data_IF_123213992107
#
_entry.id   IF_123213992107
#
_cell.length_a   1.000
_cell.length_b   1.000
_cell.length_c   1.000
_cell.angle_alpha   90.00
_cell.angle_beta   90.00
_cell.angle_gamma   90.00
#
_symmetry.space_group_name_H-M   'P 1'
#
loop_
_entity.id
_entity.type
_entity.pdbx_description
1 polymer ?
#
# COMPACT_ATOMS: atom_id res chain seq x y z
N UNK A 1 12.36 -47.34 23.08
CA UNK A 1 13.98 -47.59 23.95
C UNK A 1 14.34 -46.41 23.74
N UNK A 2 14.91 -45.73 22.65
CA UNK A 2 16.00 -44.32 22.11
C UNK A 2 15.21 -42.95 22.56
N UNK A 3 13.79 -42.81 22.70
CA UNK A 3 13.56 -41.80 22.89
C UNK A 3 13.43 -41.15 24.15
N UNK A 4 12.32 -42.39 25.20
CA UNK A 4 12.96 -41.60 26.04
C UNK A 4 14.13 -41.10 27.08
N UNK A 5 15.78 -41.69 26.49
CA UNK A 5 16.74 -41.50 26.93
C UNK A 5 17.18 -40.35 26.56
N UNK A 6 16.65 -39.65 25.48
CA UNK A 6 16.68 -38.45 24.84
C UNK A 6 16.16 -37.01 25.64
N UNK A 7 15.16 -37.67 26.10
CA UNK A 7 14.32 -36.87 27.26
C UNK A 7 12.71 -36.15 25.87
N UNK A 8 12.63 -36.59 24.92
CA UNK A 8 11.59 -36.45 23.76
C UNK A 8 10.28 -36.99 23.91
N UNK A 9 9.16 -36.01 24.18
CA UNK A 9 7.94 -36.39 24.39
C UNK A 9 7.23 -36.72 23.12
N UNK A 10 6.64 -37.96 23.12
CA UNK A 10 5.98 -38.23 22.14
C UNK A 10 4.84 -37.68 21.38
N UNK A 11 4.74 -36.47 20.28
CA UNK A 11 4.14 -35.48 20.11
C UNK A 11 2.59 -35.95 19.91
N UNK A 12 1.72 -34.88 20.39
CA UNK A 12 0.13 -35.32 20.61
C UNK A 12 -0.34 -34.67 19.09
N UNK A 13 -1.30 -35.38 18.84
CA UNK A 13 -2.45 -35.03 17.40
C UNK A 13 -3.24 -33.44 18.11
N UNK A 14 -2.59 -32.22 17.68
CA UNK A 14 -3.07 -31.19 18.16
C UNK A 14 -1.95 -30.07 18.66
N UNK A 15 -0.51 -30.04 18.70
CA UNK A 15 0.14 -29.54 18.70
C UNK A 15 0.69 -28.61 17.88
N UNK A 16 0.92 -26.66 18.68
CA UNK A 16 0.98 -25.95 17.57
C UNK A 16 2.27 -24.94 17.69
N UNK A 17 2.84 -25.00 16.72
CA UNK A 17 4.32 -24.37 16.62
C UNK A 17 4.49 -23.07 16.23
N UNK A 18 4.48 -21.93 16.77
CA UNK A 18 4.50 -20.45 16.78
C UNK A 18 2.50 -20.38 15.82
N UNK A 19 1.85 -21.09 16.86
CA UNK A 19 0.70 -21.25 16.35
C UNK A 19 0.04 -21.59 15.28
N UNK A 20 0.78 -21.92 14.52
CA UNK A 20 0.41 -23.35 13.38
C UNK A 20 0.02 -24.75 13.81
N UNK A 21 -0.76 -25.39 13.17
CA UNK A 21 -0.61 -26.77 13.57
C UNK A 21 0.27 -27.20 12.39
N UNK A 22 0.95 -28.31 14.16
CA UNK A 22 2.12 -28.82 13.28
C UNK A 22 2.12 -30.02 12.39
N UNK A 23 0.87 -30.56 12.54
CA UNK A 23 0.19 -32.12 11.86
C UNK A 23 -0.79 -31.48 11.24
N UNK A 24 -1.08 -31.50 10.39
CA UNK A 24 -2.28 -31.21 9.35
C UNK A 24 -3.45 -32.31 9.43
N UNK A 25 -4.42 -32.39 10.15
CA UNK A 25 -5.64 -33.26 9.97
C UNK A 25 -5.56 -33.33 8.29
N UNK A 26 -6.62 -34.27 8.08
CA UNK A 26 -7.36 -35.06 6.37
C UNK A 26 -8.40 -33.88 6.19
N UNK A 27 -8.70 -32.40 6.81
CA UNK A 27 -9.23 -31.41 6.58
C UNK A 27 -8.66 -30.42 6.78
N UNK A 28 -7.78 -30.24 5.96
CA UNK A 28 -6.12 -29.01 5.76
C UNK A 28 -7.37 -27.60 6.06
N UNK A 29 -8.46 -27.46 5.37
CA UNK A 29 -9.36 -26.05 5.32
C UNK A 29 -9.74 -25.70 6.99
N UNK A 30 -9.96 -26.81 7.48
CA UNK A 30 -10.70 -26.84 9.34
C UNK A 30 -8.97 -26.02 10.42
N UNK A 31 -7.60 -26.55 9.59
CA UNK A 31 -6.30 -26.61 9.95
C UNK A 31 -6.17 -25.09 10.63
N UNK A 32 -6.46 -24.43 8.84
CA UNK A 32 -6.30 -22.98 8.69
C UNK A 32 -7.61 -21.95 9.00
N UNK A 33 -8.58 -22.27 9.62
CA UNK A 33 -9.49 -21.77 10.04
C UNK A 33 -9.32 -20.04 10.44
N UNK A 34 -8.47 -20.52 11.52
CA UNK A 34 -8.02 -19.31 12.87
C UNK A 34 -7.08 -18.18 11.97
N UNK A 35 -6.55 -18.85 11.28
CA UNK A 35 -5.49 -18.10 10.18
C UNK A 35 -6.74 -17.12 9.42
N UNK A 36 -7.35 -17.49 8.47
CA UNK A 36 -8.29 -16.73 8.19
C UNK A 36 -9.36 -15.86 9.02
N UNK A 37 -9.63 -16.34 10.66
CA UNK A 37 -10.47 -15.48 11.14
C UNK A 37 -9.59 -14.35 11.84
N UNK A 38 -8.41 -14.67 12.06
CA UNK A 38 -7.56 -13.91 12.65
C UNK A 38 -7.42 -12.41 11.24
N UNK A 39 -7.03 -13.11 9.72
CA UNK A 39 -6.71 -11.93 8.89
C UNK A 39 -8.07 -11.61 8.60
N UNK A 40 -9.36 -11.71 8.73
CA UNK A 40 -10.59 -11.24 8.68
C UNK A 40 -10.93 -9.97 10.46
N UNK A 41 -10.41 -10.30 11.33
CA UNK A 41 -10.56 -9.74 12.63
C UNK A 41 -9.30 -8.05 12.26
N UNK A 42 -8.39 -8.81 11.77
CA UNK A 42 -7.37 -7.60 11.47
C UNK A 42 -8.33 -6.86 10.21
N UNK A 43 -9.05 -7.61 9.47
CA UNK A 43 -9.21 -6.63 8.50
C UNK A 43 -10.24 -5.89 8.81
N UNK A 44 -11.32 -5.98 9.87
CA UNK A 44 -12.65 -5.34 10.19
C UNK A 44 -11.68 -4.50 11.11
N UNK A 45 -10.65 -4.34 11.85
CA UNK A 45 -9.97 -3.62 12.50
C UNK A 45 -9.57 -2.83 11.45
N UNK A 46 -9.27 -2.41 9.87
CA UNK A 46 -8.56 -1.80 9.47
C UNK A 46 -9.87 -0.96 8.49
N UNK A 47 -11.14 -1.68 8.34
CA UNK A 47 -11.93 -1.18 7.93
C UNK A 47 -12.77 0.40 8.48
N UNK A 48 -12.86 0.38 10.01
CA UNK A 48 -13.33 1.40 10.80
C UNK A 48 -12.34 2.37 10.68
N UNK A 49 -11.04 2.55 10.76
CA UNK A 49 -9.69 3.52 10.33
C UNK A 49 -9.94 3.66 9.29
N UNK A 50 -10.39 4.03 8.03
CA UNK A 50 -9.97 4.77 6.85
C UNK A 50 -10.31 5.62 7.04
N UNK A 51 -9.61 6.75 7.76
CA UNK A 51 -9.40 8.41 7.60
C UNK A 51 -9.49 8.31 5.62
N UNK A 52 -10.79 9.20 5.58
CA UNK A 52 -10.58 9.50 4.22
C UNK A 52 -9.13 9.99 4.06
N UNK A 53 -8.56 10.43 2.97
CA UNK A 53 -7.24 11.13 2.94
C UNK A 53 -7.82 13.18 3.48
N UNK A 54 -8.78 13.41 3.29
CA UNK A 54 -9.27 14.76 3.47
C UNK A 54 -9.49 14.87 5.03
N UNK A 55 -9.79 13.66 5.74
CA UNK A 55 -10.26 13.29 7.05
C UNK A 55 -8.75 13.62 7.75
N UNK A 56 -7.70 13.06 7.14
CA UNK A 56 -6.06 13.08 7.71
C UNK A 56 -5.90 14.92 7.86
N UNK A 57 -5.90 15.49 6.99
CA UNK A 57 -5.60 17.05 6.69
C UNK A 57 -6.66 17.31 7.48
N UNK A 58 -7.76 17.31 7.31
CA UNK A 58 -8.67 17.66 8.91
C UNK A 58 -8.29 17.37 10.05
N UNK A 59 -7.49 16.15 10.64
CA UNK A 59 -6.91 16.22 12.11
C UNK A 59 -5.49 16.90 11.95
N UNK A 60 -4.60 17.22 11.25
CA UNK A 60 -3.48 17.57 11.18
C UNK A 60 -3.78 18.84 11.18
N UNK A 61 -4.64 19.74 10.66
CA UNK A 61 -5.31 21.49 10.69
C UNK A 61 -5.77 21.51 12.21
N UNK A 62 -6.68 20.10 12.64
CA UNK A 62 -7.51 20.57 14.18
C UNK A 62 -6.38 20.13 15.05
N UNK A 63 -5.32 19.37 14.87
CA UNK A 63 -4.39 19.34 15.70
C UNK A 63 -3.19 20.83 15.62
N UNK A 64 -3.01 21.29 14.75
CA UNK A 64 -2.45 22.71 14.54
C UNK A 64 -3.08 24.11 15.02
N UNK A 65 -4.34 23.76 15.01
CA UNK A 65 -4.96 25.55 15.66
C UNK A 65 -5.43 24.72 17.06
N UNK A 66 -5.65 24.00 17.92
CA UNK A 66 -6.06 23.58 18.66
C UNK A 66 -5.52 22.38 19.68
N UNK A 67 -4.16 22.30 19.43
CA UNK A 67 -3.44 21.15 20.18
C UNK A 67 -3.82 19.98 20.95
N UNK A 68 -5.19 19.73 20.16
CA UNK A 68 -5.67 18.70 20.53
C UNK A 68 -6.67 18.02 19.55
N UNK A 69 -6.79 16.70 19.25
CA UNK A 69 -7.95 15.99 18.41
C UNK A 69 -9.11 15.90 19.11
N UNK A 70 -9.44 16.24 20.55
CA UNK A 70 -11.21 16.14 21.29
C UNK A 70 -11.65 17.75 21.05
N UNK A 71 -11.26 18.49 20.79
CA UNK A 71 -11.41 19.58 20.83
C UNK A 71 -11.79 19.96 19.35
N UNK A 72 -13.53 20.12 19.25
CA UNK A 72 -14.29 20.22 18.49
C UNK A 72 -14.63 21.88 17.98
N UNK A 73 -14.04 22.85 18.61
CA UNK A 73 -14.11 24.19 17.96
C UNK A 73 -12.98 24.72 17.98
N UNK A 74 -12.23 25.26 16.82
CA UNK A 74 -11.10 26.24 16.67
C UNK A 74 -11.44 27.26 15.57
N UNK A 75 -10.37 28.48 15.99
CA UNK A 75 -10.40 29.65 15.19
C UNK A 75 -9.35 29.52 14.41
N UNK A 76 -9.37 29.43 12.72
CA UNK A 76 -8.24 28.89 11.66
C UNK A 76 -7.86 30.75 11.45
N UNK A 77 -7.14 31.49 11.82
CA UNK A 77 -6.51 32.57 11.59
C UNK A 77 -6.04 32.38 9.78
N UNK A 78 -5.80 31.34 9.36
CA UNK A 78 -5.42 31.37 7.90
C UNK A 78 -6.03 30.04 7.11
N UNK A 79 -6.23 30.26 5.98
CA UNK A 79 -6.30 29.08 5.25
C UNK A 79 -5.52 28.24 4.78
N UNK A 80 -5.91 26.64 5.42
CA UNK A 80 -4.81 25.48 5.02
C UNK A 80 -3.82 25.71 4.46
N UNK A 81 -4.20 25.98 2.97
CA UNK A 81 -3.58 26.00 1.75
C UNK A 81 -2.35 26.98 1.94
N UNK A 82 -2.44 28.20 2.38
CA UNK A 82 -1.33 28.98 2.92
C UNK A 82 -0.37 28.28 3.95
N UNK A 83 -0.84 27.85 4.92
CA UNK A 83 -0.23 27.15 5.96
C UNK A 83 0.42 25.78 5.29
N UNK A 84 0.04 25.07 3.76
CA UNK A 84 1.15 24.32 3.61
C UNK A 84 2.19 24.39 2.69
N UNK A 85 1.71 25.96 2.18
CA UNK A 85 3.04 26.47 1.58
C UNK A 85 4.69 26.33 2.02
N UNK A 86 5.58 26.31 1.30
CA UNK A 86 6.92 26.60 1.26
C UNK A 86 7.38 27.69 2.25
N UNK A 87 8.63 27.32 3.39
CA UNK A 87 8.87 28.77 3.95
C UNK A 87 8.92 29.79 3.27
N UNK A 88 9.91 29.40 1.78
CA UNK A 88 9.84 30.52 0.58
C UNK A 88 9.10 31.34 0.20
N UNK A 89 7.84 31.16 0.62
CA UNK A 89 6.65 31.52 0.21
C UNK A 89 5.04 31.54 1.22
N UNK A 90 6.29 31.74 2.44
CA UNK A 90 5.75 32.69 3.15
C UNK A 90 4.48 31.12 4.16
N UNK A 91 4.51 29.74 4.21
CA UNK A 91 3.94 29.16 4.56
C UNK A 91 4.82 28.50 5.51
N UNK A 92 4.13 27.19 6.17
CA UNK A 92 4.54 26.61 7.36
C UNK A 92 6.02 25.35 6.44
N UNK A 93 5.52 24.76 5.50
CA UNK A 93 5.75 23.64 4.74
C UNK A 93 5.28 22.63 5.20
N UNK A 94 4.44 22.66 5.89
CA UNK A 94 3.27 21.66 6.09
C UNK A 94 3.07 20.61 4.54
N UNK A 95 3.14 18.98 4.62
CA UNK A 95 2.76 18.57 3.37
C UNK A 95 1.50 18.11 3.49
N UNK A 96 0.34 18.24 2.79
CA UNK A 96 -0.80 17.92 2.55
C UNK A 96 -0.63 16.36 2.55
N UNK A 97 -1.79 15.91 3.19
CA UNK A 97 -1.79 13.93 2.64
C UNK A 97 -2.16 13.92 1.52
N UNK A 98 -2.95 14.58 1.08
CA UNK A 98 -3.42 14.88 -0.57
C UNK A 98 -1.83 14.83 -1.30
N UNK A 99 -0.66 15.46 -1.23
CA UNK A 99 0.04 15.64 -2.01
C UNK A 99 1.24 14.51 -1.82
N UNK A 100 1.09 13.92 -0.25
CA UNK A 100 1.90 12.67 0.01
C UNK A 100 1.44 11.45 -0.54
N UNK A 101 -0.01 11.24 -0.35
CA UNK A 101 -0.76 10.18 -1.34
C UNK A 101 -0.34 10.14 -2.43
N UNK A 102 -0.40 11.10 -3.12
CA UNK A 102 -0.29 10.89 -4.28
C UNK A 102 1.39 10.63 -5.48
N UNK A 103 2.21 11.28 -4.49
CA UNK A 103 3.38 10.78 -4.22
C UNK A 103 4.01 9.43 -3.92
N UNK A 104 3.20 8.63 -3.11
CA UNK A 104 3.42 7.35 -2.76
C UNK A 104 2.80 6.60 -3.79
N UNK A 105 1.57 7.02 -4.30
CA UNK A 105 1.51 6.22 -5.49
C UNK A 105 1.95 6.25 -6.93
N UNK A 106 2.60 7.72 -6.89
CA UNK A 106 3.31 7.64 -7.89
C UNK A 106 4.82 6.61 -8.12
N UNK A 107 5.80 6.81 -7.05
CA UNK A 107 6.43 5.75 -6.53
C UNK A 107 5.99 4.15 -6.69
N UNK A 108 4.75 3.96 -6.52
CA UNK A 108 4.22 2.53 -6.60
C UNK A 108 4.37 2.61 -8.46
N UNK A 109 2.91 3.30 -8.82
CA UNK A 109 3.34 3.31 -10.50
C UNK A 109 4.87 3.13 -10.96
N UNK A 110 5.53 4.08 -10.83
CA UNK A 110 7.30 4.01 -11.00
C UNK A 110 7.70 2.96 -11.10
N UNK A 111 7.36 1.96 -9.65
CA UNK A 111 8.62 0.60 -9.40
C UNK A 111 7.50 -0.33 -10.20
N UNK A 112 6.08 -0.36 -10.77
CA UNK A 112 5.21 -1.00 -11.15
C UNK A 112 6.15 -0.68 -12.82
N UNK A 113 6.17 -0.05 -13.25
CA UNK A 113 6.50 0.32 -14.39
C UNK A 113 8.35 0.18 -14.94
N UNK A 114 8.82 0.26 -13.93
CA UNK A 114 10.38 -0.01 -14.08
C UNK A 114 10.60 -2.06 -13.84
N UNK A 115 9.12 -2.65 -13.59
CA UNK A 115 9.10 -3.75 -13.51
C UNK A 115 10.29 -4.37 -12.23
N UNK A 116 9.66 -3.86 -11.38
CA UNK A 116 9.80 -4.27 -9.67
C UNK A 116 9.25 -6.16 -9.43
N UNK A 117 10.19 -6.49 -8.95
CA UNK A 117 9.77 -8.48 -8.91
C UNK A 117 8.79 -8.39 -7.42
N UNK A 118 8.75 -7.70 -6.95
CA UNK A 118 7.76 -7.84 -5.98
C UNK A 118 6.33 -8.35 -6.26
N UNK A 119 5.72 -8.87 -5.09
CA UNK A 119 4.89 -9.80 -5.95
C UNK A 119 3.58 -8.90 -5.91
N UNK A 120 3.31 -8.21 -5.13
CA UNK A 120 2.40 -7.26 -5.79
C UNK A 120 2.09 -6.56 -6.83
N UNK A 121 3.34 -6.32 -7.58
CA UNK A 121 3.81 -5.62 -8.87
C UNK A 121 3.65 -6.62 -9.80
N UNK A 122 3.92 -7.79 -9.73
CA UNK A 122 3.80 -9.04 -10.40
C UNK A 122 2.17 -9.28 -10.54
N UNK A 123 1.45 -9.97 -9.47
CA UNK A 123 0.02 -9.82 -9.41
C UNK A 123 -1.01 -8.50 -10.30
N UNK A 124 -0.25 -7.27 -10.16
CA UNK A 124 -0.72 -6.45 -10.70
C UNK A 124 -0.42 -6.24 -12.30
N UNK A 125 0.43 -6.74 -12.91
CA UNK A 125 0.85 -7.21 -14.26
C UNK A 125 0.57 -7.85 -14.53
N UNK A 126 0.27 -8.88 -13.73
CA UNK A 126 -0.30 -10.29 -14.44
C UNK A 126 -1.85 -9.84 -14.69
N UNK A 127 -2.70 -9.15 -14.33
CA UNK A 127 -4.19 -8.90 -13.83
C UNK A 127 -4.41 -7.68 -14.83
N UNK A 128 -3.48 -6.63 -15.14
CA UNK A 128 -4.02 -5.44 -15.53
C UNK A 128 -3.21 -5.03 -17.27
N UNK A 129 -2.15 -5.66 -17.06
CA UNK A 129 -0.96 -5.60 -18.05
C UNK A 129 -0.77 -6.92 -19.21
N UNK A 130 -2.04 -7.96 -19.67
CA UNK A 130 -1.78 -8.84 -20.01
C UNK A 130 -1.22 -8.93 -21.74
N UNK A 131 -1.59 -7.51 -22.20
CA UNK A 131 -1.47 -7.64 -23.92
C UNK A 131 -0.70 -6.00 -23.83
N UNK A 132 0.04 -5.92 -22.82
CA UNK A 132 1.00 -4.35 -22.87
C UNK A 132 1.55 -4.21 -21.55
N UNK A 133 2.38 -3.12 -21.80
CA UNK A 133 3.06 -2.93 -19.83
C UNK A 133 2.22 -1.75 -19.28
N UNK A 134 3.12 -1.42 -18.50
CA UNK A 134 2.19 -0.26 -17.53
C UNK A 134 1.86 0.89 -18.36
N UNK A 135 2.12 1.36 -19.19
CA UNK A 135 2.19 2.89 -19.70
C UNK A 135 0.67 2.86 -20.96
N UNK A 136 0.67 1.31 -21.98
CA UNK A 136 -0.49 0.62 -22.75
C UNK A 136 -1.81 0.30 -21.96
N UNK A 137 -1.51 -0.35 -21.14
CA UNK A 137 -2.60 -1.14 -20.43
C UNK A 137 -3.83 -0.05 -20.04
N UNK A 138 -5.09 -0.69 -20.33
CA UNK A 138 -6.26 -0.28 -20.08
C UNK A 138 -6.71 -0.65 -18.32
N UNK A 139 -7.41 0.09 -18.01
CA UNK A 139 -8.13 -0.42 -16.69
C UNK A 139 -9.52 -0.48 -16.51
N UNK A 140 -9.95 -2.06 -16.03
CA UNK A 140 -11.18 -2.06 -16.46
C UNK A 140 -11.84 -0.85 -15.03
N UNK A 141 -13.51 -0.84 -15.96
CA UNK A 141 -14.00 0.11 -14.83
C UNK A 141 -14.73 -0.08 -13.34
N UNK A 142 -14.47 -1.47 -13.44
CA UNK A 142 -15.14 -2.39 -11.80
C UNK A 142 -13.71 -2.75 -11.31
N UNK A 143 -12.88 -1.71 -10.49
CA UNK A 143 -10.96 -2.10 -10.24
C UNK A 143 -10.68 -1.83 -8.57
N UNK A 144 -9.99 -2.52 -7.99
CA UNK A 144 -9.98 -1.79 -7.29
C UNK A 144 -9.37 -0.35 -7.03
N UNK A 145 -9.37 0.59 -5.95
CA UNK A 145 -9.13 1.89 -5.46
C UNK A 145 -7.69 1.88 -5.73
N UNK A 146 -6.93 0.78 -5.08
CA UNK A 146 -5.24 1.43 -5.43
C UNK A 146 -4.96 0.94 -6.99
N UNK A 147 -5.63 0.55 -7.68
CA UNK A 147 -4.41 0.20 -8.89
C UNK A 147 -5.71 1.82 -9.74
N UNK A 148 -6.38 1.67 -9.59
CA UNK A 148 -7.48 3.23 -9.89
C UNK A 148 -5.67 4.21 -10.13
N UNK A 149 -5.82 4.47 -8.54
CA UNK A 149 -5.13 5.21 -8.06
C UNK A 149 -3.45 5.33 -8.52
N UNK A 150 -3.40 4.29 -8.79
CA UNK A 150 -1.88 3.93 -9.28
C UNK A 150 -2.13 4.51 -10.57
N UNK A 151 -2.54 4.03 -11.41
CA UNK A 151 -3.02 4.14 -13.06
C UNK A 151 -3.14 5.72 -13.03
N UNK A 152 -3.82 6.78 -12.40
CA UNK A 152 -4.01 8.10 -12.79
C UNK A 152 -2.59 8.72 -12.35
N UNK A 153 -1.55 8.27 -11.87
CA UNK A 153 -0.33 9.15 -11.70
C UNK A 153 0.36 8.94 -12.75
N UNK A 154 -0.05 8.07 -13.84
CA UNK A 154 0.82 7.74 -15.60
C UNK A 154 1.07 8.77 -16.22
N UNK A 155 0.39 9.78 -16.30
CA UNK A 155 0.44 11.51 -17.19
C UNK A 155 1.68 11.96 -16.05
N UNK A 156 1.58 11.93 -14.91
CA UNK A 156 2.86 12.35 -14.07
C UNK A 156 3.94 11.97 -14.27
N UNK A 157 4.04 11.16 -13.61
CA UNK A 157 5.23 9.78 -14.06
C UNK A 157 6.20 9.96 -15.19
N UNK A 158 5.46 10.13 -16.80
CA UNK A 158 5.76 10.10 -18.45
C UNK A 158 6.31 11.31 -18.48
N UNK A 159 5.38 12.37 -17.87
CA UNK A 159 6.00 13.99 -18.17
C UNK A 159 7.13 14.09 -17.53
N UNK A 160 7.45 13.54 -16.72
CA UNK A 160 9.19 13.80 -15.16
C UNK A 160 9.64 12.68 -15.12
N UNK A 161 9.51 12.01 -16.24
CA UNK A 161 10.85 10.42 -16.35
C UNK A 161 11.38 10.84 -17.76
N UNK A 162 12.55 10.11 -17.55
CA UNK A 162 13.66 10.25 -18.75
C UNK A 162 14.23 8.62 -19.04
N UNK A 163 14.17 8.50 -20.35
CA UNK A 163 14.85 7.06 -20.06
C UNK A 163 16.53 6.82 -20.14
N UNK A 164 17.31 6.67 -19.61
CA UNK A 164 18.85 6.47 -20.16
C UNK A 164 18.86 5.11 -20.69
N UNK A 165 19.64 5.71 -21.83
CA UNK A 165 20.09 5.46 -22.97
C UNK A 165 21.27 4.42 -22.76
N UNK A 166 21.16 2.97 -22.66
CA UNK A 166 22.49 2.28 -22.55
C UNK A 166 23.21 1.93 -24.07
N UNK A 167 23.84 0.81 -23.61
CA UNK A 167 24.06 -0.35 -24.86
C UNK A 167 22.88 -0.47 -25.63
N UNK A 168 22.47 -0.26 -26.96
CA UNK A 168 21.33 -0.18 -27.70
C UNK A 168 20.02 -1.34 -27.87
N UNK A 169 20.64 -2.42 -27.32
CA UNK A 169 19.98 -3.60 -27.49
C UNK A 169 18.46 -3.62 -26.64
N UNK A 170 18.34 -2.89 -25.62
CA UNK A 170 17.23 -3.34 -24.70
C UNK A 170 16.35 -1.65 -24.60
N UNK A 171 16.44 -1.15 -25.41
CA UNK A 171 16.09 0.60 -25.71
C UNK A 171 14.80 0.13 -26.11
N UNK A 172 13.08 0.19 -25.79
CA UNK A 172 11.85 0.43 -26.25
C UNK A 172 11.89 1.77 -26.36
N UNK A 173 12.11 2.17 -27.50
CA UNK A 173 11.73 3.60 -28.05
C UNK A 173 10.35 3.95 -28.03
N UNK A 174 9.05 2.77 -28.43
CA UNK A 174 8.09 3.06 -28.48
C UNK A 174 6.97 3.35 -27.72
N UNK A 175 7.66 2.28 -26.75
CA UNK A 175 6.42 2.00 -24.99
C UNK A 175 7.11 2.36 -24.13
N UNK A 176 8.27 3.16 -24.20
CA UNK A 176 8.75 3.64 -22.88
C UNK A 176 8.50 5.26 -22.74
N UNK A 177 8.48 5.81 -21.50
CA UNK A 177 8.15 6.96 -21.15
C UNK A 177 9.59 8.06 -21.81
#
# INVERSE_FOLDING_TARGET
>A
MVLDYLGFKAMTWGESFLGNPLLLTNNCTRDFLFIKERVISRLEGWKAKLLSRADMDKAVRKFWWTGSLEKNKFLALTCWDMVCQPKSRGGLGIRRFSDINFAFLSKLGWLLASGSESLWAEILRNKYCHNGNFWSSHLPTTTFVMAKGIWSTRDFIKNNSCYLVGIGANVDLWNAP
#
